data_IF_101140641906
#
_entry.id   IF_101140641906
#
_cell.length_a   1.000
_cell.length_b   1.000
_cell.length_c   1.000
_cell.angle_alpha   90.00
_cell.angle_beta   90.00
_cell.angle_gamma   90.00
#
_symmetry.space_group_name_H-M   'P 1'
#
loop_
_entity.id
_entity.type
_entity.pdbx_description
1 polymer ?
#
# COMPACT_ATOMS: atom_id res chain seq x y z
N UNK A 1 -12.31 89.25 -45.13
CA UNK A 1 -11.44 88.34 -45.73
C UNK A 1 -10.57 89.47 -47.36
N UNK A 2 -11.75 89.72 -47.59
CA UNK A 2 -11.96 90.34 -49.27
C UNK A 2 -10.69 91.60 -49.19
N UNK A 3 -10.86 92.69 -47.87
CA UNK A 3 -10.12 94.22 -47.81
C UNK A 3 -8.70 92.88 -47.36
N UNK A 4 -8.35 92.60 -46.65
CA UNK A 4 -7.36 91.51 -46.70
C UNK A 4 -6.25 91.32 -47.49
N UNK A 5 -6.97 90.09 -48.29
CA UNK A 5 -6.54 89.35 -49.70
C UNK A 5 -6.47 90.68 -50.29
N UNK A 6 -7.19 91.71 -50.36
CA UNK A 6 -6.36 93.03 -51.71
C UNK A 6 -5.42 93.47 -51.31
N UNK A 7 -5.03 93.97 -50.06
CA UNK A 7 -4.03 94.33 -49.43
C UNK A 7 -2.67 93.47 -49.77
N UNK A 8 -2.90 91.96 -49.36
CA UNK A 8 -2.00 91.02 -49.68
C UNK A 8 -1.42 91.59 -51.10
N UNK A 9 -2.30 91.04 -52.24
CA UNK A 9 -2.64 90.76 -53.45
C UNK A 9 -1.58 92.50 -53.92
N UNK A 10 -2.68 93.69 -53.27
CA UNK A 10 -1.54 95.06 -54.00
C UNK A 10 -0.43 94.86 -53.02
N UNK A 11 0.12 94.60 -52.14
CA UNK A 11 1.41 94.86 -51.50
C UNK A 11 0.99 96.21 -50.91
N UNK A 12 -0.75 96.85 -50.25
CA UNK A 12 -0.94 98.17 -49.02
C UNK A 12 -1.06 97.68 -48.11
N UNK A 13 -0.55 98.15 -47.47
CA UNK A 13 -0.73 98.11 -46.18
C UNK A 13 -2.49 99.08 -44.94
N UNK A 14 -2.87 98.37 -44.42
CA UNK A 14 -4.40 98.42 -44.41
C UNK A 14 -4.51 99.94 -42.98
N UNK A 15 -4.76 100.95 -43.14
CA UNK A 15 -4.30 101.81 -42.07
C UNK A 15 -6.09 101.66 -41.14
N UNK A 16 -6.34 101.21 -39.83
CA UNK A 16 -7.33 101.58 -39.17
C UNK A 16 -7.12 102.16 -38.05
N UNK A 17 -7.87 103.74 -38.43
CA UNK A 17 -7.30 104.69 -37.37
C UNK A 17 -8.96 104.56 -36.02
N UNK A 18 -8.52 104.07 -35.46
CA UNK A 18 -9.99 103.85 -34.30
C UNK A 18 -10.43 105.28 -33.79
N UNK A 19 -10.20 106.56 -33.82
CA UNK A 19 -10.81 107.54 -34.22
C UNK A 19 -11.38 108.16 -34.62
N UNK A 20 -11.18 107.83 -36.65
CA UNK A 20 -11.96 107.87 -37.64
C UNK A 20 -13.24 106.95 -37.67
N UNK A 21 -13.01 105.62 -37.13
CA UNK A 21 -14.08 105.11 -37.11
C UNK A 21 -15.32 105.43 -35.78
N UNK A 22 -14.60 105.73 -34.62
CA UNK A 22 -15.63 106.66 -33.17
C UNK A 22 -16.31 107.86 -34.31
N UNK A 23 -15.64 109.00 -34.90
CA UNK A 23 -16.27 109.70 -35.70
C UNK A 23 -16.90 109.34 -36.57
N UNK A 24 -16.96 108.97 -37.26
CA UNK A 24 -17.63 107.99 -38.50
C UNK A 24 -19.28 107.12 -37.53
N UNK A 25 -19.08 106.87 -36.85
CA UNK A 25 -20.14 106.09 -35.74
C UNK A 25 -20.87 106.98 -35.16
N UNK A 26 -20.37 108.58 -34.87
CA UNK A 26 -20.76 109.35 -33.92
C UNK A 26 -21.20 110.20 -34.81
N UNK A 27 -20.99 110.03 -36.46
CA UNK A 27 -21.61 110.82 -36.96
C UNK A 27 -22.98 110.27 -37.61
N UNK A 28 -23.06 109.40 -37.40
CA UNK A 28 -24.50 108.55 -38.09
C UNK A 28 -25.12 108.71 -39.41
N UNK A 29 -24.03 107.66 -40.02
CA UNK A 29 -23.60 108.43 -41.46
C UNK A 29 -24.40 107.05 -41.89
N UNK A 30 -25.35 107.06 -43.13
CA UNK A 30 -26.30 105.98 -43.39
C UNK A 30 -26.02 104.82 -43.79
N UNK A 31 -24.65 104.17 -43.29
CA UNK A 31 -24.17 102.76 -44.20
C UNK A 31 -23.94 102.56 -43.31
N UNK A 32 -23.61 102.95 -41.63
CA UNK A 32 -22.62 103.17 -40.40
C UNK A 32 -24.23 102.01 -39.25
N UNK A 33 -24.27 100.96 -39.02
CA UNK A 33 -25.05 100.84 -38.66
C UNK A 33 -24.63 100.53 -36.54
N UNK A 34 -23.54 100.58 -36.72
CA UNK A 34 -22.92 100.11 -34.77
C UNK A 34 -23.45 101.97 -34.14
N UNK A 35 -23.82 101.38 -33.00
CA UNK A 35 -23.95 102.46 -32.09
C UNK A 35 -23.14 103.06 -31.25
N UNK A 36 -22.08 101.74 -31.20
CA UNK A 36 -21.07 102.16 -30.26
C UNK A 36 -19.47 101.31 -30.80
N UNK A 37 -18.13 101.77 -31.14
CA UNK A 37 -17.54 100.85 -31.37
C UNK A 37 -17.17 99.45 -30.44
N UNK A 38 -17.77 99.78 -29.57
CA UNK A 38 -17.90 98.07 -28.56
C UNK A 38 -18.72 96.99 -29.53
N UNK A 39 -19.56 97.50 -30.05
CA UNK A 39 -20.39 96.91 -31.12
C UNK A 39 -19.73 95.77 -32.46
N UNK A 40 -18.17 96.10 -32.53
CA UNK A 40 -17.62 95.44 -33.62
C UNK A 40 -17.10 94.08 -32.66
N UNK A 41 -17.41 93.27 -33.74
CA UNK A 41 -16.94 91.47 -33.13
C UNK A 41 -16.06 91.26 -33.16
N UNK A 42 -15.53 91.04 -32.12
CA UNK A 42 -14.61 90.03 -31.37
C UNK A 42 -13.49 89.30 -32.13
N UNK A 43 -14.37 88.53 -33.53
CA UNK A 43 -13.44 87.70 -34.48
C UNK A 43 -12.91 88.70 -35.42
N UNK A 44 -13.50 89.83 -35.69
CA UNK A 44 -12.81 91.50 -36.55
C UNK A 44 -11.73 91.79 -35.44
N UNK A 45 -11.80 92.14 -34.69
CA UNK A 45 -10.39 92.59 -33.85
C UNK A 45 -9.36 91.21 -33.51
N UNK A 46 -9.86 90.08 -33.32
CA UNK A 46 -8.95 89.06 -33.32
C UNK A 46 -8.24 88.85 -34.93
N UNK A 47 -8.82 89.36 -35.96
CA UNK A 47 -8.24 89.01 -37.02
C UNK A 47 -7.30 90.46 -37.34
N UNK A 48 -7.64 91.85 -36.95
CA UNK A 48 -6.48 92.57 -36.78
C UNK A 48 -5.76 92.59 -36.24
N UNK A 49 -5.34 92.20 -34.63
CA UNK A 49 -4.21 91.07 -34.06
C UNK A 49 -3.39 90.26 -35.43
N UNK A 50 -4.18 89.46 -35.83
CA UNK A 50 -3.20 88.25 -36.23
C UNK A 50 -2.43 88.61 -37.66
N UNK A 51 -3.28 89.81 -38.53
CA UNK A 51 -2.85 90.23 -39.65
C UNK A 51 -1.73 91.80 -39.04
N UNK A 52 -1.87 92.29 -38.14
CA UNK A 52 -1.41 93.33 -37.44
C UNK A 52 0.31 92.49 -37.27
N UNK A 53 0.49 91.16 -37.00
CA UNK A 53 1.54 90.52 -36.65
C UNK A 53 2.18 89.97 -37.85
N UNK A 54 2.04 90.06 -38.96
CA UNK A 54 2.27 89.98 -40.08
C UNK A 54 2.20 91.47 -40.61
N UNK A 55 2.66 92.05 -40.39
CA UNK A 55 2.25 93.72 -40.65
C UNK A 55 1.51 93.88 -42.19
N UNK A 56 0.72 93.75 -42.41
CA UNK A 56 -0.34 94.13 -43.37
C UNK A 56 -1.62 94.87 -42.92
N UNK A 57 -1.93 94.84 -41.58
CA UNK A 57 -2.43 96.12 -40.44
C UNK A 57 -1.79 96.73 -40.01
N UNK A 58 -1.93 98.25 -40.08
CA UNK A 58 -1.63 99.31 -39.20
C UNK A 58 -2.87 99.74 -38.11
N UNK A 59 -2.26 99.78 -36.99
CA UNK A 59 -4.16 100.30 -36.23
C UNK A 59 -3.28 101.65 -35.62
N UNK A 60 -3.68 102.73 -35.29
CA UNK A 60 -3.64 104.02 -34.60
C UNK A 60 -4.71 103.81 -33.67
N UNK A 61 -4.21 103.60 -32.43
CA UNK A 61 -5.45 103.91 -31.50
C UNK A 61 -5.92 105.29 -31.06
N UNK A 62 -7.19 105.46 -30.28
CA UNK A 62 -6.90 106.35 -29.83
C UNK A 62 -7.28 106.12 -28.12
N UNK A 63 -6.67 107.40 -27.73
CA UNK A 63 -6.46 107.41 -26.11
C UNK A 63 -7.01 106.05 -24.98
N UNK A 64 -8.17 106.38 -25.36
CA UNK A 64 -8.94 104.97 -24.71
C UNK A 64 -9.59 104.08 -25.80
N UNK A 65 -8.75 103.81 -26.38
CA UNK A 65 -8.85 102.63 -27.35
C UNK A 65 -9.78 100.84 -27.10
N UNK A 66 -10.88 101.00 -27.48
CA UNK A 66 -11.17 99.60 -27.51
C UNK A 66 -11.17 98.51 -27.91
N UNK A 67 -9.89 98.71 -29.03
CA UNK A 67 -9.82 98.11 -30.13
C UNK A 67 -8.62 97.20 -29.17
N UNK A 68 -7.68 97.96 -28.71
CA UNK A 68 -6.35 97.89 -27.88
C UNK A 68 -6.35 96.86 -26.57
N UNK A 69 -8.02 97.69 -25.54
CA UNK A 69 -8.38 96.41 -24.43
C UNK A 69 -8.77 95.43 -24.73
N UNK A 70 -9.24 95.05 -25.89
CA UNK A 70 -9.91 93.74 -26.39
C UNK A 70 -8.81 92.91 -27.30
N UNK A 71 -7.79 93.42 -27.33
CA UNK A 71 -6.60 92.61 -28.18
C UNK A 71 -5.33 92.38 -26.96
N UNK A 72 -5.38 92.98 -25.73
CA UNK A 72 -5.05 92.88 -24.41
C UNK A 72 -5.62 91.30 -23.69
N UNK A 73 -7.26 91.79 -24.14
CA UNK A 73 -8.18 91.23 -23.27
C UNK A 73 -7.75 89.06 -23.87
N UNK A 74 -7.66 89.25 -25.16
CA UNK A 74 -7.61 88.34 -26.41
C UNK A 74 -6.58 87.35 -25.66
N UNK A 75 -5.20 88.20 -25.80
CA UNK A 75 -3.84 87.60 -25.58
C UNK A 75 -3.86 86.72 -23.99
N UNK A 76 -4.48 88.11 -23.20
CA UNK A 76 -4.30 87.08 -21.74
C UNK A 76 -5.37 86.12 -21.51
N UNK A 77 -6.33 85.89 -22.25
CA UNK A 77 -7.28 84.53 -22.19
C UNK A 77 -6.30 83.52 -22.96
N UNK A 78 -5.88 83.58 -24.17
CA UNK A 78 -5.04 82.55 -24.77
C UNK A 78 -3.76 82.33 -23.93
N UNK A 79 -2.64 83.18 -22.94
CA UNK A 79 -2.09 82.61 -22.35
C UNK A 79 -2.73 82.33 -21.05
N UNK A 80 -3.77 82.22 -20.72
CA UNK A 80 -4.29 81.46 -18.77
C UNK A 80 -4.64 79.77 -19.99
N UNK A 81 -5.59 79.91 -21.06
CA UNK A 81 -5.90 78.43 -22.02
C UNK A 81 -4.23 77.51 -21.81
N UNK A 82 -3.24 78.60 -22.56
CA UNK A 82 -2.15 77.89 -22.83
C UNK A 82 -1.59 77.13 -21.54
N UNK A 83 -1.81 78.16 -20.44
CA UNK A 83 -0.97 77.28 -19.25
C UNK A 83 -1.74 76.59 -18.56
N UNK A 84 -3.16 76.85 -19.01
CA UNK A 84 -3.79 75.57 -18.23
C UNK A 84 -3.98 74.40 -18.81
N UNK A 85 -3.72 73.97 -20.62
CA UNK A 85 -3.54 73.11 -21.32
C UNK A 85 -2.06 72.16 -21.07
N UNK A 86 -1.14 73.11 -20.71
CA UNK A 86 0.23 72.98 -20.07
C UNK A 86 0.06 71.97 -18.64
N UNK A 87 -0.39 72.24 -17.82
CA UNK A 87 -0.91 71.17 -16.60
C UNK A 87 -1.75 70.41 -17.08
N UNK A 88 -2.42 70.36 -17.61
CA UNK A 88 -3.30 69.13 -18.04
C UNK A 88 -2.52 68.27 -18.80
N UNK A 89 -1.53 68.74 -19.72
CA UNK A 89 -0.75 68.03 -20.17
C UNK A 89 -0.13 66.78 -19.12
N UNK A 90 0.84 67.84 -18.16
CA UNK A 90 1.79 67.29 -17.11
C UNK A 90 1.19 66.62 -16.26
N UNK A 91 -0.08 66.65 -16.17
CA UNK A 91 -1.63 65.85 -14.92
C UNK A 91 -1.48 64.92 -15.94
N UNK A 92 -1.61 64.33 -17.25
CA UNK A 92 -1.79 63.50 -17.90
C UNK A 92 -0.55 62.36 -18.18
N UNK A 93 0.76 63.01 -18.45
CA UNK A 93 1.96 62.35 -18.36
C UNK A 93 1.47 62.06 -16.75
N UNK A 94 1.93 62.19 -15.78
CA UNK A 94 1.76 61.65 -14.70
C UNK A 94 1.26 60.18 -14.16
N UNK A 95 -0.08 60.68 -14.88
CA UNK A 95 -1.11 59.63 -14.59
C UNK A 95 -0.64 58.63 -15.58
N UNK A 96 -0.12 58.11 -17.23
CA UNK A 96 0.57 57.53 -17.25
C UNK A 96 1.91 56.54 -16.89
N UNK A 97 2.49 57.17 -16.25
CA UNK A 97 3.61 57.10 -15.41
C UNK A 97 3.26 56.09 -14.60
N UNK A 98 2.28 56.33 -13.61
CA UNK A 98 1.73 55.99 -12.46
C UNK A 98 1.28 54.88 -13.10
N UNK A 99 0.66 54.38 -13.92
CA UNK A 99 -0.42 53.49 -14.70
C UNK A 99 0.57 52.57 -15.01
N UNK A 100 1.66 52.95 -15.55
CA UNK A 100 2.99 52.29 -16.14
C UNK A 100 3.38 51.40 -15.24
N UNK A 101 4.05 52.72 -13.68
CA UNK A 101 4.21 51.17 -12.56
C UNK A 101 3.49 50.50 -12.01
N UNK A 102 2.64 50.38 -12.51
CA UNK A 102 1.58 49.64 -11.56
C UNK A 102 1.40 48.17 -12.39
N UNK A 103 1.43 48.56 -14.04
CA UNK A 103 1.23 47.37 -15.02
C UNK A 103 2.40 46.55 -14.99
N UNK A 104 3.54 47.16 -14.38
CA UNK A 104 4.96 46.47 -14.32
C UNK A 104 4.68 45.85 -12.65
N UNK A 105 4.53 46.40 -11.68
CA UNK A 105 4.17 45.91 -10.35
C UNK A 105 3.17 44.40 -10.84
N UNK A 106 2.45 44.48 -11.19
CA UNK A 106 1.28 42.99 -11.65
C UNK A 106 1.84 42.29 -12.76
N UNK A 107 2.79 42.64 -13.44
CA UNK A 107 2.92 41.96 -14.31
C UNK A 107 4.25 40.96 -13.48
N UNK A 108 5.38 41.55 -13.09
CA UNK A 108 6.07 40.44 -11.44
C UNK A 108 5.45 39.85 -10.74
N UNK A 109 4.15 40.55 -9.88
CA UNK A 109 3.40 39.87 -9.50
C UNK A 109 2.15 38.26 -9.99
N UNK A 110 2.36 38.21 -10.85
CA UNK A 110 1.96 37.21 -12.07
C UNK A 110 3.03 36.11 -12.47
N UNK A 111 4.29 37.09 -12.89
CA UNK A 111 5.14 36.10 -12.31
C UNK A 111 6.04 35.41 -11.31
N UNK A 112 5.46 35.62 -10.27
CA UNK A 112 5.55 35.02 -9.46
C UNK A 112 5.14 33.60 -8.85
N UNK A 113 3.62 34.22 -9.11
CA UNK A 113 2.37 32.90 -9.02
C UNK A 113 2.85 32.54 -10.28
N UNK A 114 2.73 32.40 -11.21
CA UNK A 114 2.94 31.31 -12.05
C UNK A 114 4.73 30.84 -11.81
N UNK A 115 5.44 30.85 -11.30
CA UNK A 115 6.73 30.00 -10.64
C UNK A 115 5.67 29.77 -9.38
N UNK A 116 5.75 30.20 -8.65
CA UNK A 116 4.90 29.06 -7.08
C UNK A 116 4.03 28.21 -7.94
N UNK A 117 2.78 28.65 -9.18
CA UNK A 117 1.83 27.46 -9.38
C UNK A 117 2.93 26.25 -10.22
N UNK A 118 4.03 26.00 -10.85
CA UNK A 118 4.94 25.23 -11.36
C UNK A 118 5.45 24.58 -9.97
N UNK A 119 5.89 25.24 -8.75
CA UNK A 119 6.47 24.47 -7.96
C UNK A 119 5.34 23.60 -7.48
N UNK A 120 3.99 23.82 -7.21
CA UNK A 120 3.27 23.34 -6.35
C UNK A 120 2.69 21.96 -7.36
N UNK A 121 3.04 22.21 -8.60
CA UNK A 121 3.01 21.10 -9.71
C UNK A 121 3.97 20.31 -9.61
N UNK A 122 5.07 20.49 -9.31
CA UNK A 122 6.32 19.84 -9.32
C UNK A 122 5.73 18.93 -8.14
N UNK A 123 5.59 19.25 -6.69
CA UNK A 123 5.76 18.64 -5.54
C UNK A 123 3.81 17.77 -5.27
N UNK A 124 3.34 18.16 -6.32
CA UNK A 124 1.88 17.14 -6.45
C UNK A 124 2.34 16.00 -7.06
N UNK A 125 2.99 16.15 -8.44
CA UNK A 125 3.62 15.14 -8.71
C UNK A 125 4.53 14.07 -8.23
N UNK A 126 5.50 14.96 -7.29
CA UNK A 126 6.25 13.90 -6.01
C UNK A 126 5.18 12.89 -5.27
N UNK A 127 4.10 13.52 -4.92
CA UNK A 127 3.47 13.08 -3.65
C UNK A 127 2.86 11.95 -4.43
N UNK A 128 2.33 12.17 -5.90
CA UNK A 128 1.36 10.89 -6.54
C UNK A 128 2.33 9.77 -6.63
N UNK A 129 3.56 10.09 -7.08
CA UNK A 129 4.81 9.27 -7.38
C UNK A 129 5.16 8.14 -6.17
N UNK A 130 4.99 8.90 -4.92
CA UNK A 130 5.07 8.25 -3.57
C UNK A 130 3.72 7.38 -3.19
N UNK A 131 2.58 7.89 -3.50
CA UNK A 131 1.72 7.55 -3.09
C UNK A 131 1.11 6.03 -3.88
N UNK A 132 1.82 6.02 -5.26
CA UNK A 132 1.60 5.20 -6.42
C UNK A 132 2.68 3.75 -5.87
N UNK A 133 3.97 4.33 -5.23
CA UNK A 133 5.08 3.51 -4.76
C UNK A 133 4.37 2.38 -3.33
N UNK A 134 4.18 3.81 -2.38
CA UNK A 134 3.21 2.86 -1.02
C UNK A 134 2.25 2.05 -1.91
N UNK A 135 1.38 2.14 -2.55
CA UNK A 135 0.37 1.37 -3.05
C UNK A 135 0.83 -0.55 -3.65
N UNK A 136 2.41 0.06 -4.33
CA UNK A 136 2.34 -1.28 -4.39
C UNK A 136 3.47 -2.26 -3.78
N UNK A 137 3.90 -1.57 -2.88
CA UNK A 137 4.35 -2.15 -1.40
C UNK A 137 3.62 -2.93 -0.48
N UNK A 138 2.30 -2.13 -0.56
CA UNK A 138 0.95 -2.57 0.45
C UNK A 138 0.59 -4.05 -0.20
N UNK A 139 0.54 -3.84 -1.87
CA UNK A 139 0.12 -5.13 -2.62
C UNK A 139 0.69 -6.05 -2.36
N UNK A 140 2.33 -6.08 -2.59
CA UNK A 140 3.17 -7.08 -2.06
C UNK A 140 3.16 -7.51 -0.75
N UNK A 141 3.35 -6.68 0.26
CA UNK A 141 2.67 -7.07 1.76
C UNK A 141 1.67 -7.94 1.88
N UNK A 142 0.68 -7.89 1.08
CA UNK A 142 -0.78 -8.44 1.28
C UNK A 142 -0.73 -9.90 0.54
N UNK A 143 0.20 -9.78 -0.79
CA UNK A 143 0.36 -11.37 -1.44
C UNK A 143 1.67 -12.25 -0.25
N UNK A 144 2.21 -11.21 0.18
CA UNK A 144 3.28 -12.09 0.60
C UNK A 144 2.77 -13.03 2.66
N UNK A 145 1.81 -12.10 2.94
CA UNK A 145 0.90 -12.45 4.16
C UNK A 145 -0.01 -13.38 3.54
N UNK A 146 -0.53 -13.58 2.49
CA UNK A 146 -1.48 -14.54 2.12
C UNK A 146 -0.44 -16.09 1.84
N UNK A 147 0.79 -15.58 0.99
CA UNK A 147 1.49 -16.92 0.92
C UNK A 147 1.73 -17.73 2.24
N UNK A 148 1.85 -16.78 3.29
CA UNK A 148 2.36 -17.34 4.61
C UNK A 148 1.10 -18.10 5.71
N UNK A 149 -0.11 -17.32 5.14
CA UNK A 149 -1.40 -18.19 5.50
C UNK A 149 -1.20 -19.29 5.25
N UNK A 150 -1.45 -19.58 3.57
CA UNK A 150 -1.26 -20.85 2.83
C UNK A 150 -0.41 -22.00 3.19
N UNK A 151 0.67 -21.48 3.40
CA UNK A 151 2.02 -22.28 3.90
C UNK A 151 1.23 -22.67 5.87
N UNK A 152 1.01 -22.06 6.62
CA UNK A 152 0.77 -22.00 8.26
C UNK A 152 -0.63 -22.88 7.80
N UNK A 153 -1.56 -23.22 6.74
CA UNK A 153 -2.83 -24.05 6.85
C UNK A 153 -2.24 -25.24 6.28
N UNK A 154 -1.21 -25.43 5.55
CA UNK A 154 -0.69 -26.67 5.02
C UNK A 154 0.22 -27.33 6.06
N UNK A 155 1.01 -26.39 7.12
CA UNK A 155 1.72 -27.30 8.09
C UNK A 155 1.02 -27.32 9.26
N UNK A 156 -0.16 -27.02 9.36
CA UNK A 156 -1.29 -27.18 10.40
C UNK A 156 -1.82 -28.70 9.73
N UNK A 157 -2.33 -28.67 8.77
CA UNK A 157 -2.86 -29.89 8.36
C UNK A 157 -1.77 -31.27 8.66
N UNK A 158 -0.53 -30.79 8.03
CA UNK A 158 1.02 -31.81 8.09
C UNK A 158 0.25 -32.53 9.35
N UNK A 159 0.64 -31.37 10.91
CA UNK A 159 0.93 -32.09 12.22
C UNK A 159 -0.20 -32.43 12.31
N UNK A 160 -1.45 -32.32 12.07
CA UNK A 160 -2.72 -33.18 12.19
C UNK A 160 -2.37 -34.63 11.62
N UNK A 161 -1.89 -34.74 10.33
CA UNK A 161 -1.91 -36.08 10.19
C UNK A 161 -0.86 -36.86 10.73
N UNK A 162 0.37 -36.46 11.22
CA UNK A 162 1.50 -36.78 12.07
C UNK A 162 1.30 -37.18 13.23
N UNK A 163 -0.25 -36.09 14.37
CA UNK A 163 -0.31 -36.66 15.45
C UNK A 163 -1.24 -38.16 15.26
N UNK A 164 -2.34 -38.62 13.75
CA UNK A 164 -3.12 -39.52 13.69
C UNK A 164 -2.20 -40.96 13.86
N UNK A 165 -0.82 -40.76 13.12
CA UNK A 165 0.07 -41.45 13.51
C UNK A 165 0.72 -42.15 14.15
N UNK A 166 0.88 -40.96 14.97
CA UNK A 166 1.37 -41.24 16.24
C UNK A 166 0.41 -42.37 16.83
N UNK A 167 -0.86 -41.33 17.19
CA UNK A 167 -2.03 -42.45 17.77
C UNK A 167 -2.32 -43.91 17.08
N UNK A 168 -2.21 -43.86 15.93
CA UNK A 168 -2.33 -45.54 15.44
C UNK A 168 -0.92 -46.19 15.90
N UNK A 169 0.52 -45.76 15.87
CA UNK A 169 1.56 -46.47 16.47
C UNK A 169 1.59 -46.56 18.07
N UNK A 170 0.93 -45.79 18.67
CA UNK A 170 0.61 -46.02 20.13
C UNK A 170 -0.40 -47.39 20.16
N UNK A 171 -1.64 -47.51 19.37
CA UNK A 171 -2.81 -48.42 19.68
C UNK A 171 -1.82 -50.03 19.39
N UNK A 172 -1.25 -49.76 18.30
CA UNK A 172 -0.05 -50.95 17.63
C UNK A 172 0.69 -51.14 18.56
N UNK A 173 1.27 -50.41 19.02
CA UNK A 173 2.35 -50.78 20.29
C UNK A 173 1.41 -51.33 21.57
N UNK A 174 0.50 -50.97 21.86
CA UNK A 174 -0.96 -51.50 23.35
C UNK A 174 -1.14 -52.82 22.55
N UNK A 175 -1.34 -52.92 21.62
CA UNK A 175 -1.34 -54.28 21.47
C UNK A 175 -0.52 -55.65 21.26
N UNK A 176 0.56 -55.19 20.74
CA UNK A 176 1.80 -55.72 20.53
C UNK A 176 2.54 -56.17 22.19
N UNK A 177 2.40 -55.15 23.48
CA UNK A 177 2.43 -55.51 24.46
C UNK A 177 1.50 -56.54 25.13
N UNK A 178 0.39 -56.03 24.83
CA UNK A 178 -0.31 -57.37 25.66
C UNK A 178 -0.60 -59.00 24.76
N UNK A 179 -0.22 -58.58 23.64
CA UNK A 179 -0.08 -60.11 22.95
C UNK A 179 1.37 -60.91 23.19
N UNK A 180 2.65 -59.84 24.49
CA UNK A 180 3.73 -60.26 24.35
C UNK A 180 3.56 -60.85 25.91
N UNK A 181 2.57 -60.15 26.48
CA UNK A 181 2.34 -60.42 28.11
C UNK A 181 1.13 -61.80 27.82
N UNK A 182 0.59 -62.23 26.95
CA UNK A 182 -0.14 -63.60 26.41
C UNK A 182 1.15 -64.24 26.13
N UNK A 183 1.79 -64.35 25.55
CA UNK A 183 2.79 -65.24 25.24
C UNK A 183 3.69 -65.54 26.34
N UNK A 184 4.72 -64.26 27.17
CA UNK A 184 4.76 -65.08 28.29
C UNK A 184 4.20 -65.86 29.28
N UNK A 185 2.74 -65.48 29.83
CA UNK A 185 1.67 -66.36 30.38
C UNK A 185 1.71 -67.86 30.42
N UNK A 186 1.17 -67.95 28.49
CA UNK A 186 1.70 -68.91 27.88
C UNK A 186 3.19 -69.81 27.69
N UNK A 187 4.28 -69.31 27.75
CA UNK A 187 5.17 -69.92 27.96
C UNK A 187 5.58 -70.39 29.81
N UNK A 188 4.76 -69.95 30.81
CA UNK A 188 5.20 -70.05 32.01
C UNK A 188 4.31 -71.04 32.34
N UNK A 189 2.51 -71.10 31.85
CA UNK A 189 2.13 -72.61 31.48
C UNK A 189 3.00 -73.87 31.24
N UNK A 190 3.35 -73.83 29.63
CA UNK A 190 3.78 -75.01 29.44
C UNK A 190 5.43 -75.28 30.20
N UNK A 191 6.04 -74.37 30.68
CA UNK A 191 6.97 -74.27 32.45
C UNK A 191 6.69 -75.78 33.35
N UNK A 192 5.46 -75.17 33.36
CA UNK A 192 4.65 -75.77 34.60
C UNK A 192 4.29 -77.19 34.46
N UNK A 193 3.65 -77.09 32.89
CA UNK A 193 3.38 -78.57 32.25
C UNK A 193 4.16 -79.67 32.48
N UNK A 194 5.47 -79.20 31.81
CA UNK A 194 6.49 -79.85 31.43
C UNK A 194 6.87 -80.48 32.63
N UNK A 195 7.11 -79.43 33.90
CA UNK A 195 7.23 -79.46 35.32
C UNK A 195 6.75 -80.79 35.98
N UNK A 196 5.13 -80.66 35.70
CA UNK A 196 4.17 -81.99 36.10
C UNK A 196 4.29 -83.39 35.12
N UNK A 197 4.90 -82.88 33.73
CA UNK A 197 5.15 -84.69 33.15
C UNK A 197 6.52 -84.66 33.73
N UNK A 198 7.40 -84.44 34.08
CA UNK A 198 8.65 -84.64 34.65
C UNK A 198 8.89 -85.71 35.90
N UNK A 199 7.92 -85.06 36.47
CA UNK A 199 7.05 -85.72 38.14
C UNK A 199 6.35 -87.10 37.65
N UNK A 200 5.54 -86.78 36.70
CA UNK A 200 4.58 -87.96 36.36
C UNK A 200 5.95 -89.13 35.90
N UNK A 201 6.34 -88.80 34.71
CA UNK A 201 7.49 -89.96 34.38
C UNK A 201 8.74 -90.24 35.32
N UNK A 202 8.98 -89.42 36.06
CA UNK A 202 10.12 -90.04 37.58
C UNK A 202 9.35 -90.71 37.90
N UNK A 203 7.60 -91.09 38.71
CA UNK A 203 6.59 -91.80 39.50
C UNK A 203 6.72 -93.06 38.42
N UNK A 204 6.11 -93.02 37.52
CA UNK A 204 6.18 -94.02 36.57
C UNK A 204 7.26 -95.25 36.61
N UNK A 205 8.22 -94.31 36.46
CA UNK A 205 9.77 -95.10 36.45
C UNK A 205 9.81 -96.05 37.79
N UNK A 206 9.61 -94.97 39.12
CA UNK A 206 9.42 -95.53 39.76
C UNK A 206 8.81 -96.91 40.32
N UNK A 207 7.99 -96.78 39.88
CA UNK A 207 6.82 -97.59 39.54
C UNK A 207 7.02 -98.96 39.13
N UNK A 208 7.99 -98.36 37.91
CA UNK A 208 8.01 -99.54 36.93
C UNK A 208 9.43 -100.48 37.61
N UNK A 209 10.33 -99.89 38.16
CA UNK A 209 11.05 -100.46 39.12
C UNK A 209 10.78 -101.51 40.27
N UNK A 210 9.81 -101.15 40.57
CA UNK A 210 9.06 -101.69 41.82
C UNK A 210 8.03 -102.82 41.57
N UNK A 211 7.39 -103.03 40.64
CA UNK A 211 6.78 -103.89 39.39
C UNK A 211 8.04 -105.08 38.63
N UNK A 212 9.16 -104.76 38.62
CA UNK A 212 10.28 -105.56 37.90
C UNK A 212 10.78 -106.28 39.57
N UNK A 213 11.09 -105.68 40.28
CA UNK A 213 11.48 -106.21 41.47
C UNK A 213 10.45 -106.98 42.06
N UNK A 214 9.13 -107.01 41.65
CA UNK A 214 8.53 -107.61 42.52
C UNK A 214 8.26 -109.03 41.58
N UNK A 215 8.13 -108.99 40.48
CA UNK A 215 8.00 -110.06 38.93
C UNK A 215 9.40 -110.64 39.73
N UNK A 216 10.58 -110.06 40.04
CA UNK A 216 11.99 -110.78 39.74
C UNK A 216 11.50 -111.81 41.27
N UNK A 217 10.49 -111.06 42.39
CA UNK A 217 10.17 -112.17 43.87
C UNK A 217 9.40 -113.30 43.56
N UNK A 218 8.33 -113.21 42.36
CA UNK A 218 7.59 -114.14 42.36
C UNK A 218 8.01 -115.18 41.06
N UNK A 219 9.32 -114.51 40.18
CA UNK A 219 9.67 -115.70 39.86
C UNK A 219 10.54 -116.16 40.61
N UNK A 220 11.56 -116.04 41.43
CA UNK A 220 12.02 -116.57 42.76
C UNK A 220 11.31 -117.75 43.05
N UNK A 221 10.11 -117.33 43.71
CA UNK A 221 8.83 -118.10 44.54
C UNK A 221 8.47 -118.97 43.99
N UNK A 222 7.83 -118.77 42.66
CA UNK A 222 8.22 -120.25 41.72
C UNK A 222 8.60 -121.22 41.11
N UNK A 223 10.22 -120.79 41.23
CA UNK A 223 11.76 -121.24 40.93
C UNK A 223 11.54 -122.43 42.17
N UNK A 224 11.60 -121.73 43.67
CA UNK A 224 11.50 -122.19 44.99
C UNK A 224 10.43 -123.33 44.66
N UNK A 225 9.31 -122.95 44.72
CA UNK A 225 8.40 -124.37 44.35
C UNK A 225 8.57 -125.40 43.72
N UNK A 226 8.78 -125.13 42.53
CA UNK A 226 9.02 -126.33 41.68
C UNK A 226 10.39 -127.14 41.88
N UNK A 227 11.05 -126.24 42.50
CA UNK A 227 12.02 -127.16 43.03
C UNK A 227 11.82 -128.01 44.27
N UNK A 228 10.71 -127.34 45.24
CA UNK A 228 9.91 -128.44 46.01
C UNK A 228 9.17 -129.56 45.87
N UNK A 229 8.88 -129.17 44.62
CA UNK A 229 8.02 -130.45 43.94
C UNK A 229 8.32 -131.17 42.83
N UNK A 230 9.84 -130.97 42.77
CA UNK A 230 11.12 -131.74 42.01
C UNK A 230 11.48 -133.14 43.61
N UNK A 231 11.85 -132.32 44.11
CA UNK A 231 12.19 -132.83 45.58
C UNK A 231 11.42 -134.13 46.17
N UNK A 232 10.08 -133.30 46.17
CA UNK A 232 9.25 -134.30 47.11
C UNK A 232 8.58 -135.29 45.86
N UNK A 233 8.81 -135.62 44.76
CA UNK A 233 8.46 -136.37 43.87
C UNK A 233 9.99 -137.35 43.60
N UNK A 234 11.17 -137.00 43.68
CA UNK A 234 12.30 -137.70 44.44
C UNK A 234 12.00 -138.68 45.03
N UNK A 235 11.37 -137.69 46.88
CA UNK A 235 11.52 -138.38 47.80
C UNK A 235 10.01 -139.68 47.87
N UNK A 236 8.94 -139.09 46.95
CA UNK A 236 7.85 -140.52 46.97
C UNK A 236 8.53 -141.84 45.75
N UNK A 237 9.50 -141.10 44.72
CA UNK A 237 10.05 -141.98 44.08
C UNK A 237 11.00 -143.15 45.09
N UNK A 238 11.69 -143.01 46.17
CA UNK A 238 12.67 -143.49 47.01
C UNK A 238 11.79 -144.09 47.96
N UNK A 239 10.53 -143.74 48.67
CA UNK A 239 9.82 -144.47 49.80
C UNK A 239 9.60 -145.63 48.58
N UNK A 240 8.88 -145.53 47.61
CA UNK A 240 8.64 -146.49 46.83
C UNK A 240 9.39 -147.72 46.47
N UNK A 241 10.78 -147.07 46.13
CA UNK A 241 11.84 -148.16 46.03
C UNK A 241 12.29 -148.79 47.63
N UNK A 242 12.17 -147.96 48.15
CA UNK A 242 12.35 -149.02 49.87
C UNK A 242 11.12 -149.86 50.28
N UNK A 243 9.80 -149.41 49.97
CA UNK A 243 8.92 -150.50 49.77
C UNK A 243 9.10 -151.78 49.28
N UNK A 244 10.01 -151.89 48.24
CA UNK A 244 10.37 -153.09 47.12
C UNK A 244 11.20 -153.55 48.05
N UNK A 245 12.18 -153.17 48.49
CA UNK A 245 13.54 -153.91 49.51
C UNK A 245 13.00 -154.61 50.74
N UNK A 246 12.27 -154.04 51.34
CA UNK A 246 11.43 -154.62 52.72
C UNK A 246 10.61 -155.60 52.54
N UNK A 247 10.36 -155.87 51.03
CA UNK A 247 9.50 -156.94 50.49
C UNK A 247 10.38 -158.30 49.99
N UNK A 248 11.51 -157.78 49.53
CA UNK A 248 12.91 -159.19 49.36
C UNK A 248 13.44 -159.46 50.54
N UNK A 249 12.65 -159.01 51.92
CA UNK A 249 14.25 -159.76 53.15
C UNK A 249 12.98 -160.61 53.45
N UNK A 250 11.84 -160.99 53.29
CA UNK A 250 11.09 -162.01 53.71
C UNK A 250 10.44 -163.24 52.75
N UNK A 251 11.55 -163.24 51.33
CA UNK A 251 11.31 -164.43 50.86
C UNK A 251 13.00 -165.28 50.51
N UNK A 252 13.13 -165.88 51.75
CA UNK A 252 14.83 -166.57 51.66
C UNK A 252 13.15 -167.82 52.81
N UNK A 253 12.97 -168.42 51.92
CA UNK A 253 12.09 -169.40 52.71
C UNK A 253 11.03 -170.04 51.58
N UNK A 254 11.69 -170.69 50.49
CA UNK A 254 11.22 -171.90 49.40
C UNK A 254 12.07 -171.82 48.11
N UNK A 255 12.61 -172.94 48.58
CA UNK A 255 13.26 -173.23 47.27
C UNK A 255 14.77 -173.23 46.68
#
# INVERSE_FOLDING_TARGET
MLLVEYSVIRKIKIIINEKDIEDTISKNVYFVHLKNISEINLEFIKSIYLYRNINIIEVIFSENSYILKKIIEYIENEKNEKKRLEKDLNNEKMKIERIQKDLNNEKMKNERLEKDLEKEKKEKNIIEKNLENERMKIEKIQKDLNNEKMKNERLEKDLENENIKIERIEKDLNNEKKKNERLENNLENEKNEKKRLEKDFDNEKREKERLEKNLKKEEREKEIIKNKYELLIKQLKKERNTKRDDKDAYLTYEC
#
